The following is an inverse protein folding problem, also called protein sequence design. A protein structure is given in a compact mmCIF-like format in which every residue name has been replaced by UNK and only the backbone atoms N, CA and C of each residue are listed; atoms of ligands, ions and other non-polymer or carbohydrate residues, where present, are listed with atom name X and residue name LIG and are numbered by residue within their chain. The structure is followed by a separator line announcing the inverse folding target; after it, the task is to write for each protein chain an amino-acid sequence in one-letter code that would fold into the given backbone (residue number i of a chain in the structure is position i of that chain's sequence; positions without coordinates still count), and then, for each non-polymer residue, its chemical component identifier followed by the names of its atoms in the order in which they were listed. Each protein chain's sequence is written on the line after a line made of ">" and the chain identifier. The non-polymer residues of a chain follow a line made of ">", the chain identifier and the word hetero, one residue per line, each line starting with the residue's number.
data_IF_633031365612
#
_entry.id   IF_633031365612
#
_cell.length_a   1.000
_cell.length_b   1.000
_cell.length_c   1.000
_cell.angle_alpha   90.00
_cell.angle_beta   90.00
_cell.angle_gamma   90.00
#
_symmetry.space_group_name_H-M   'P 1'
#
loop_
_entity.id
_entity.type
_entity.pdbx_description
1 polymer ?
#
# COMPACT_ATOMS: atom_id res chain seq x y z
N UNK A 1 -28.99 22.18 23.11
CA UNK A 1 -28.88 20.87 23.38
C UNK A 1 -27.62 21.45 22.45
N UNK A 2 -26.33 21.46 23.20
CA UNK A 2 -25.08 20.92 22.50
C UNK A 2 -24.57 19.84 22.41
N UNK A 3 -24.36 19.91 21.12
CA UNK A 3 -23.62 18.36 20.41
C UNK A 3 -22.07 18.12 20.41
N UNK A 4 -21.86 17.83 21.43
CA UNK A 4 -20.29 17.47 21.56
C UNK A 4 -20.26 17.13 20.23
N UNK A 5 -19.46 17.47 19.26
CA UNK A 5 -18.80 17.30 18.39
C UNK A 5 -17.31 16.32 18.74
N UNK A 6 -17.40 15.00 19.12
CA UNK A 6 -16.19 13.85 19.48
C UNK A 6 -15.50 13.60 18.18
N UNK A 7 -14.52 15.26 18.02
CA UNK A 7 -13.83 15.30 17.27
C UNK A 7 -12.86 14.07 17.44
N UNK A 8 -13.04 12.75 17.03
CA UNK A 8 -12.24 11.25 16.52
C UNK A 8 -10.96 11.63 15.84
N UNK A 9 -9.55 12.00 16.54
CA UNK A 9 -8.32 12.60 15.97
C UNK A 9 -8.04 10.92 15.08
N UNK A 10 -8.94 11.31 14.12
CA UNK A 10 -8.66 9.85 12.53
C UNK A 10 -6.94 9.73 13.21
N UNK A 11 -5.96 8.67 13.52
CA UNK A 11 -4.70 8.36 13.49
C UNK A 11 -4.15 8.64 12.35
N UNK A 12 -3.64 9.12 11.55
CA UNK A 12 -3.04 8.89 10.43
C UNK A 12 -2.48 7.85 10.23
N UNK A 13 -2.73 6.88 8.58
CA UNK A 13 -2.30 5.41 8.69
C UNK A 13 -1.10 5.55 8.00
N UNK A 14 0.09 5.20 8.46
CA UNK A 14 1.21 5.06 7.78
C UNK A 14 1.28 3.20 7.29
N UNK A 15 2.11 2.80 5.94
CA UNK A 15 2.04 1.82 5.49
C UNK A 15 2.94 1.88 4.84
N UNK A 16 4.24 0.92 5.54
CA UNK A 16 5.69 1.12 4.89
C UNK A 16 6.40 -0.54 4.59
N UNK A 17 6.97 -0.39 4.10
CA UNK A 17 8.28 -2.14 3.71
C UNK A 17 8.56 -2.41 2.95
N UNK A 18 9.10 -3.38 2.61
CA UNK A 18 9.89 -3.70 1.02
C UNK A 18 8.95 -4.05 -0.02
N UNK A 19 9.09 -3.64 -1.20
CA UNK A 19 8.58 -3.86 -2.65
C UNK A 19 7.73 -5.15 -2.06
N UNK A 20 8.98 -6.14 -2.28
CA UNK A 20 8.54 -7.68 -2.51
C UNK A 20 9.21 -8.20 -1.26
N UNK A 21 8.82 -9.54 -0.63
CA UNK A 21 9.44 -10.12 0.53
C UNK A 21 11.23 -11.13 -0.72
N UNK A 22 12.32 -10.24 -0.26
CA UNK A 22 13.59 -11.02 -0.84
C UNK A 22 14.37 -11.97 -0.25
N UNK A 23 14.45 -11.71 1.35
CA UNK A 23 14.81 -12.05 2.44
C UNK A 23 14.34 -11.65 3.56
N UNK A 24 14.93 -13.36 4.47
CA UNK A 24 14.41 -12.88 5.96
C UNK A 24 14.85 -12.01 6.95
N UNK A 25 16.33 -11.26 6.26
CA UNK A 25 17.22 -10.52 6.84
C UNK A 25 16.73 -9.39 6.13
N UNK A 26 16.63 -9.11 5.05
CA UNK A 26 16.18 -7.90 4.80
C UNK A 26 14.64 -7.20 5.44
N UNK A 27 13.72 -7.67 5.55
CA UNK A 27 12.52 -8.26 6.49
C UNK A 27 13.03 -7.91 7.79
N UNK A 28 13.51 -8.63 8.41
CA UNK A 28 14.29 -7.89 9.50
C UNK A 28 14.34 -6.70 9.70
N UNK A 29 15.73 -6.12 8.92
CA UNK A 29 16.06 -4.86 8.82
C UNK A 29 15.22 -3.99 8.98
N UNK A 30 14.05 -4.04 7.84
CA UNK A 30 13.33 -2.95 7.70
C UNK A 30 12.07 -2.99 8.95
N UNK A 31 11.89 -4.08 9.44
CA UNK A 31 10.59 -4.36 10.63
C UNK A 31 11.19 -3.72 11.81
N UNK A 32 12.86 -4.30 11.92
CA UNK A 32 13.16 -3.51 13.52
C UNK A 32 13.36 -1.71 13.24
N UNK A 33 13.36 -1.23 12.06
CA UNK A 33 13.47 0.11 11.79
C UNK A 33 12.13 0.32 12.27
N UNK A 34 11.07 -0.01 11.94
CA UNK A 34 9.54 0.63 11.60
C UNK A 34 9.14 0.76 13.45
N UNK A 35 9.83 -0.39 14.19
CA UNK A 35 9.41 -0.53 15.47
C UNK A 35 10.44 1.29 15.85
N UNK A 36 11.40 1.19 15.80
CA UNK A 36 12.16 2.10 16.13
C UNK A 36 11.70 3.63 15.93
N UNK A 37 10.94 3.99 14.54
CA UNK A 37 10.51 5.04 14.29
C UNK A 37 8.99 5.29 14.79
N UNK A 38 8.40 4.14 14.99
CA UNK A 38 7.32 3.80 16.25
C UNK A 38 7.43 4.42 16.76
N UNK A 39 8.27 3.61 17.82
CA UNK A 39 8.49 4.34 19.19
C UNK A 39 8.69 6.23 19.59
N UNK A 40 9.92 6.49 18.85
CA UNK A 40 10.09 7.88 18.28
C UNK A 40 9.19 8.80 18.21
N UNK A 41 8.54 8.45 17.31
CA UNK A 41 6.92 9.07 16.44
C UNK A 41 6.10 9.47 17.33
N UNK A 42 5.57 7.78 18.01
CA UNK A 42 4.23 7.57 18.30
C UNK A 42 3.56 7.22 17.29
N UNK A 43 4.05 6.55 16.65
CA UNK A 43 3.05 6.36 15.56
C UNK A 43 2.81 4.62 15.37
N UNK A 44 1.98 4.14 14.15
CA UNK A 44 1.79 2.75 14.32
C UNK A 44 1.69 2.32 12.87
N UNK A 45 2.82 2.09 12.14
CA UNK A 45 3.56 1.67 11.12
C UNK A 45 2.93 0.32 10.67
N UNK A 46 2.34 0.27 9.92
CA UNK A 46 1.76 -1.28 9.21
C UNK A 46 2.55 -1.48 8.53
N UNK A 47 3.57 -2.92 8.76
CA UNK A 47 4.80 -3.04 7.64
C UNK A 47 3.98 -4.25 6.45
N UNK A 48 4.27 -3.67 5.60
CA UNK A 48 4.05 -4.44 4.39
C UNK A 48 4.95 -4.89 3.14
N UNK A 49 4.77 -6.26 2.86
CA UNK A 49 5.37 -6.67 1.74
C UNK A 49 4.97 -7.63 0.87
N UNK A 50 5.31 -8.13 -0.37
CA UNK A 50 4.51 -8.94 -0.73
C UNK A 50 5.32 -10.32 -1.46
N UNK A 51 4.27 -11.42 -0.78
CA UNK A 51 5.05 -12.79 -0.89
C UNK A 51 4.98 -12.83 -2.58
N UNK A 52 4.26 -12.36 -3.49
CA UNK A 52 4.35 -12.57 -5.36
C UNK A 52 4.12 -11.47 -5.81
N UNK A 53 4.87 -11.11 -7.10
CA UNK A 53 4.91 -10.10 -7.58
C UNK A 53 4.10 -10.52 -9.19
N UNK A 54 2.26 -11.41 -9.18
CA UNK A 54 2.00 -11.33 -10.00
C UNK A 54 1.90 -10.94 -11.79
N UNK A 55 2.06 -9.58 -11.39
CA UNK A 55 1.89 -8.67 -12.61
C UNK A 55 3.47 -8.30 -13.13
N UNK A 56 4.33 -9.03 -13.19
CA UNK A 56 5.24 -8.16 -13.78
C UNK A 56 5.36 -8.23 -15.38
N UNK A 57 6.48 -7.09 -16.03
CA UNK A 57 6.44 -7.64 -17.25
C UNK A 57 7.21 -8.08 -17.88
N UNK A 58 8.07 -9.59 -17.34
CA UNK A 58 8.81 -10.13 -18.00
C UNK A 58 8.47 -11.79 -17.15
N UNK A 59 8.42 -13.04 -17.93
CA UNK A 59 8.56 -13.70 -17.26
C UNK A 59 9.76 -14.17 -16.49
N UNK A 60 10.78 -14.10 -16.46
CA UNK A 60 11.98 -13.79 -15.73
C UNK A 60 12.27 -13.38 -14.48
N UNK A 61 11.42 -12.51 -14.47
CA UNK A 61 11.31 -11.28 -13.38
C UNK A 61 11.56 -11.78 -12.09
N UNK A 62 12.00 -11.59 -11.06
CA UNK A 62 12.09 -12.17 -9.76
C UNK A 62 10.69 -11.62 -9.10
N UNK A 63 9.93 -12.65 -8.58
CA UNK A 63 8.32 -12.57 -8.06
C UNK A 63 7.45 -12.95 -6.44
N UNK A 64 9.10 -13.06 -5.86
CA UNK A 64 8.99 -13.44 -4.37
C UNK A 64 8.95 -14.70 -3.94
N UNK A 65 9.13 -15.19 -2.82
CA UNK A 65 9.05 -16.69 -2.14
C UNK A 65 7.25 -17.50 -2.16
N UNK A 66 6.19 -17.05 -3.04
CA UNK A 66 5.27 -17.30 -3.07
C UNK A 66 4.35 -17.30 -1.62
N UNK A 67 3.23 -17.72 -2.00
CA UNK A 67 2.27 -17.71 -0.82
C UNK A 67 2.58 -18.42 0.75
N UNK A 68 2.65 -19.62 0.47
CA UNK A 68 3.41 -20.73 1.47
C UNK A 68 4.00 -19.91 2.61
N UNK A 69 5.95 -19.79 1.80
CA UNK A 69 6.51 -19.24 2.60
C UNK A 69 6.73 -17.84 3.03
N UNK A 70 5.99 -16.85 2.11
CA UNK A 70 6.05 -15.45 1.90
C UNK A 70 4.95 -15.28 3.35
N UNK A 71 4.04 -16.13 3.81
CA UNK A 71 2.97 -15.69 4.82
C UNK A 71 3.45 -16.23 6.26
N UNK A 72 4.39 -17.24 6.30
CA UNK A 72 5.25 -17.77 7.75
C UNK A 72 6.30 -16.75 7.55
N UNK A 73 7.16 -15.71 6.64
CA UNK A 73 7.64 -14.66 6.46
C UNK A 73 7.35 -13.84 7.45
N UNK A 74 6.14 -13.40 6.87
CA UNK A 74 5.11 -12.26 7.69
C UNK A 74 4.54 -12.34 8.82
N UNK A 75 4.64 -13.87 8.91
CA UNK A 75 4.17 -14.35 10.56
C UNK A 75 4.49 -14.22 11.48
N UNK A 76 6.30 -14.65 11.12
CA UNK A 76 7.69 -14.62 12.07
C UNK A 76 7.82 -12.74 12.41
N UNK A 77 7.50 -11.96 11.18
CA UNK A 77 8.13 -11.00 11.57
C UNK A 77 6.69 -9.94 12.34
N UNK A 78 5.51 -10.64 12.15
CA UNK A 78 4.07 -10.04 13.34
C UNK A 78 4.55 -10.77 14.93
N UNK A 79 5.12 -11.78 14.88
CA UNK A 79 5.27 -12.23 16.22
C UNK A 79 6.34 -11.50 16.59
N UNK A 80 7.38 -11.45 16.20
CA UNK A 80 8.71 -11.09 16.53
C UNK A 80 8.71 -9.49 17.23
N UNK A 81 8.05 -8.80 15.94
CA UNK A 81 8.06 -7.29 16.26
C UNK A 81 6.95 -6.44 16.77
N UNK A 82 5.90 -7.54 16.79
CA UNK A 82 4.45 -6.48 17.30
C UNK A 82 3.50 -6.06 16.43
N UNK A 83 4.28 -5.88 14.85
CA UNK A 83 3.55 -5.00 13.83
C UNK A 83 2.27 -5.81 13.49
N UNK A 84 1.39 -4.98 13.18
CA UNK A 84 0.39 -5.08 12.01
C UNK A 84 0.86 -5.11 10.62
N UNK A 85 0.41 -6.17 9.58
CA UNK A 85 0.71 -6.47 8.71
C UNK A 85 0.05 -6.44 7.64
N UNK A 86 0.39 -5.99 6.16
CA UNK A 86 -0.07 -5.87 5.37
C UNK A 86 0.50 -6.71 4.14
N UNK A 87 -0.35 -7.52 3.06
CA UNK A 87 -0.02 -7.96 1.96
C UNK A 87 -0.53 -8.02 0.97
N UNK A 88 -0.66 -7.79 0.00
CA UNK A 88 -1.44 -8.30 -1.72
C UNK A 88 -1.91 -9.38 -2.15
N UNK A 89 -2.98 -9.47 -2.43
CA UNK A 89 -3.63 -11.10 -3.25
C UNK A 89 -3.71 -10.63 -4.60
N UNK A 90 -3.98 -11.77 -5.27
CA UNK A 90 -3.91 -11.23 -6.72
C UNK A 90 -4.92 -12.62 -7.15
N UNK A 91 -5.42 -13.69 -6.20
CA UNK A 91 -6.10 -14.88 -6.91
C UNK A 91 -7.35 -14.87 -5.51
N UNK A 92 -8.55 -15.08 -5.86
CA UNK A 92 -9.49 -15.07 -5.05
C UNK A 92 -9.14 -16.23 -3.40
N UNK A 93 -8.52 -17.24 -3.48
CA UNK A 93 -8.40 -18.38 -3.05
C UNK A 93 -7.17 -17.98 -2.36
N UNK A 94 -6.14 -17.22 -2.60
CA UNK A 94 -5.19 -16.13 -1.58
C UNK A 94 -5.82 -15.67 -0.39
N UNK A 95 -7.01 -15.55 -0.50
CA UNK A 95 -7.83 -14.56 0.75
C UNK A 95 -7.74 -15.00 2.22
N UNK A 96 -8.21 -16.52 1.91
CA UNK A 96 -7.86 -16.86 3.25
C UNK A 96 -7.46 -17.20 3.90
N UNK A 97 -6.23 -17.88 3.41
CA UNK A 97 -4.54 -18.20 3.67
C UNK A 97 -4.01 -16.90 4.47
N UNK A 98 -3.78 -15.74 3.56
CA UNK A 98 -3.51 -14.74 3.72
C UNK A 98 -4.23 -13.61 4.98
N UNK A 99 -5.78 -13.97 4.73
CA UNK A 99 -6.43 -13.74 6.26
C UNK A 99 -5.89 -13.62 7.30
N UNK A 100 -5.38 -15.43 7.73
CA UNK A 100 -4.90 -15.35 8.79
C UNK A 100 -4.03 -14.99 9.27
N UNK A 101 -3.28 -14.71 8.68
CA UNK A 101 -1.63 -14.29 9.27
C UNK A 101 -1.86 -12.37 8.96
N UNK A 102 -2.19 -11.69 7.92
CA UNK A 102 -2.10 -10.30 7.78
C UNK A 102 -3.81 -9.35 8.56
N UNK A 103 -3.65 -8.45 9.07
CA UNK A 103 -4.43 -6.88 9.21
C UNK A 103 -5.09 -6.63 7.93
N UNK A 104 -4.32 -6.55 7.34
CA UNK A 104 -5.12 -5.62 6.24
C UNK A 104 -4.90 -6.60 4.87
N UNK A 105 -5.46 -7.03 3.98
CA UNK A 105 -5.66 -6.92 2.52
C UNK A 105 -6.08 -6.22 1.43
N UNK A 106 -4.47 -5.89 0.64
CA UNK A 106 -4.56 -5.24 -0.47
C UNK A 106 -5.07 -5.79 -1.75
N UNK A 107 -5.73 -4.97 -2.82
CA UNK A 107 -6.32 -5.25 -3.51
C UNK A 107 -5.25 -4.42 -4.32
N UNK A 108 -4.58 -5.09 -5.32
CA UNK A 108 -4.07 -4.90 -6.45
C UNK A 108 -4.44 -3.64 -7.61
N UNK A 109 -3.97 -2.61 -7.97
CA UNK A 109 -4.80 -1.63 -8.87
C UNK A 109 -5.58 -2.17 -10.10
N UNK A 110 -4.75 -2.99 -10.64
CA UNK A 110 -5.10 -3.45 -11.96
C UNK A 110 -6.54 -4.62 -11.37
N UNK A 111 -6.65 -4.95 -10.89
CA UNK A 111 -7.53 -6.05 -10.25
C UNK A 111 -8.91 -5.50 -9.45
N UNK A 112 -8.69 -3.72 -8.98
CA UNK A 112 -10.04 -3.74 -8.03
C UNK A 112 -11.17 -3.88 -8.21
N UNK A 113 -11.20 -4.02 -9.63
CA UNK A 113 -12.62 -4.67 -10.56
C UNK A 113 -13.54 -5.88 -10.16
N UNK A 114 -12.42 -7.13 -9.60
CA UNK A 114 -12.41 -8.13 -10.01
C UNK A 114 -13.63 -8.75 -8.49
N UNK A 115 -14.40 -8.62 -9.33
CA UNK A 115 -15.52 -9.06 -7.97
C UNK A 115 -15.82 -10.55 -7.32
N UNK A 116 -14.95 -11.42 -8.12
CA UNK A 116 -14.74 -12.66 -6.82
C UNK A 116 -13.48 -12.31 -5.57
N UNK A 117 -12.33 -11.24 -6.67
CA UNK A 117 -11.73 -11.04 -5.60
C UNK A 117 -11.60 -10.33 -4.50
N UNK A 118 -12.64 -9.59 -4.49
CA UNK A 118 -13.14 -8.15 -3.47
C UNK A 118 -13.70 -8.90 -2.43
N UNK A 119 -14.73 -9.76 -2.92
CA UNK A 119 -15.72 -10.83 -2.04
C UNK A 119 -14.95 -11.80 -1.29
N UNK A 120 -14.16 -12.66 -1.80
CA UNK A 120 -13.01 -13.23 -1.01
C UNK A 120 -12.37 -12.56 -0.21
N UNK A 121 -11.89 -10.99 -0.40
CA UNK A 121 -11.29 -10.53 0.31
C UNK A 121 -12.03 -10.10 1.77
N UNK A 122 -13.06 -9.96 1.54
CA UNK A 122 -14.24 -8.90 2.48
C UNK A 122 -14.60 -10.21 3.38
N UNK A 123 -14.77 -11.60 3.02
CA UNK A 123 -15.31 -12.56 3.80
C UNK A 123 -14.15 -13.05 4.71
N UNK A 124 -13.06 -12.46 4.70
CA UNK A 124 -11.98 -12.89 6.15
C UNK A 124 -11.72 -12.29 7.42
N UNK A 125 -13.26 -10.83 7.16
CA UNK A 125 -13.51 -10.35 8.06
C UNK A 125 -12.14 -9.27 8.63
N UNK A 126 -11.15 -8.64 7.47
CA UNK A 126 -9.45 -8.37 7.54
C UNK A 126 -10.26 -7.11 6.72
N UNK A 127 -9.69 -5.92 7.19
CA UNK A 127 -9.71 -4.65 6.59
C UNK A 127 -9.10 -4.96 4.97
N UNK A 128 -9.56 -4.33 4.23
CA UNK A 128 -9.65 -4.64 2.50
C UNK A 128 -9.02 -3.12 2.14
N UNK A 129 -7.83 -2.99 1.33
CA UNK A 129 -7.28 -1.73 0.89
C UNK A 129 -7.19 -1.88 -0.50
N UNK A 130 -7.91 -1.28 -1.21
CA UNK A 130 -8.17 -1.22 -3.07
C UNK A 130 -7.42 -0.07 -3.67
N UNK A 131 -6.53 -0.45 -4.27
CA UNK A 131 -5.48 -0.03 -4.83
C UNK A 131 -6.61 0.62 -6.16
N UNK A 132 -6.93 2.38 -6.00
CA UNK A 132 -7.47 2.59 -7.54
C UNK A 132 -6.42 2.44 -8.56
N UNK A 133 -7.37 1.83 -9.75
CA UNK A 133 -6.87 1.39 -10.86
C UNK A 133 -6.40 2.76 -11.77
N UNK A 134 -5.65 2.91 -12.28
CA UNK A 134 -4.74 4.11 -12.94
C UNK A 134 -5.59 4.54 -14.60
N UNK A 135 -6.89 3.73 -14.87
CA UNK A 135 -7.56 4.41 -15.62
C UNK A 135 -9.27 4.52 -14.80
N UNK A 136 -9.11 4.90 -13.65
CA UNK A 136 -10.21 4.82 -13.00
C UNK A 136 -10.52 6.11 -12.33
N UNK A 137 -11.70 7.02 -11.85
CA UNK A 137 -11.74 8.10 -11.49
C UNK A 137 -11.86 7.77 -9.81
N UNK A 138 -11.80 8.98 -8.93
CA UNK A 138 -11.64 8.67 -7.55
C UNK A 138 -13.11 8.78 -7.38
N UNK A 139 -13.95 9.25 -7.62
CA UNK A 139 -15.15 8.73 -7.68
C UNK A 139 -16.08 7.63 -8.50
N UNK A 140 -15.14 6.74 -9.08
CA UNK A 140 -15.53 5.03 -9.40
C UNK A 140 -15.00 4.57 -8.66
N UNK A 141 -14.53 4.61 -7.70
CA UNK A 141 -13.90 3.45 -6.76
C UNK A 141 -14.89 3.21 -5.75
N UNK A 142 -16.56 3.87 -5.85
CA UNK A 142 -17.60 3.66 -5.07
C UNK A 142 -17.62 2.20 -5.88
N UNK A 143 -18.05 1.49 -6.46
CA UNK A 143 -18.07 0.39 -7.13
C UNK A 143 -17.42 -0.40 -6.52
N UNK A 144 -16.11 -0.43 -6.11
CA UNK A 144 -15.85 -1.84 -5.77
C UNK A 144 -15.42 -1.87 -4.39
N UNK A 145 -15.99 -0.17 -3.27
CA UNK A 145 -15.88 -0.51 -2.00
C UNK A 145 -17.85 -0.93 -1.92
N UNK A 146 -18.89 -0.96 -2.96
CA UNK A 146 -20.03 -1.25 -2.98
C UNK A 146 -19.85 -2.83 -3.01
N UNK A 147 -19.37 -3.54 -3.95
CA UNK A 147 -19.07 -4.91 -4.10
C UNK A 147 -18.75 -5.32 -2.52
N UNK A 148 -17.10 -4.70 -1.77
CA UNK A 148 -16.90 -5.11 -0.63
C UNK A 148 -17.51 -5.18 0.41
N UNK A 149 -18.66 -4.01 0.73
CA UNK A 149 -19.77 -3.65 1.72
C UNK A 149 -20.34 -4.79 1.46
N UNK A 150 -20.72 -4.92 0.25
CA UNK A 150 -22.35 -5.95 0.10
C UNK A 150 -21.86 -7.20 0.11
N UNK A 151 -20.35 -7.65 0.14
CA UNK A 151 -19.86 -8.91 0.65
C UNK A 151 -19.51 -9.44 2.12
N UNK A 152 -19.96 -8.43 2.98
CA UNK A 152 -19.72 -8.16 4.57
C UNK A 152 -18.41 -7.54 5.17
N UNK A 153 -17.40 -6.43 3.99
CA UNK A 153 -16.27 -6.24 4.69
C UNK A 153 -16.48 -5.34 5.30
N UNK A 154 -15.81 -5.18 6.74
CA UNK A 154 -16.20 -4.60 8.10
C UNK A 154 -15.60 -3.03 7.61
N UNK A 155 -13.87 -2.91 7.23
CA UNK A 155 -13.31 -1.82 6.65
C UNK A 155 -12.62 -1.78 5.60
N UNK A 156 -12.94 -0.86 4.60
CA UNK A 156 -12.25 -0.39 3.27
C UNK A 156 -11.84 0.61 2.84
N UNK A 157 -10.79 0.57 2.93
CA UNK A 157 -9.66 1.38 2.80
C UNK A 157 -9.64 1.90 1.08
N UNK A 158 -9.26 3.33 0.81
CA UNK A 158 -8.77 3.62 -0.84
C UNK A 158 -7.28 3.82 -0.80
N UNK A 159 -6.76 3.24 -1.59
CA UNK A 159 -5.45 4.12 -2.20
C UNK A 159 -5.12 4.88 -3.68
N UNK A 160 -4.94 6.22 -3.70
CA UNK A 160 -4.43 6.95 -4.79
C UNK A 160 -3.09 6.59 -5.36
N UNK A 161 -3.07 6.19 -6.56
CA UNK A 161 -1.54 6.08 -7.31
C UNK A 161 -1.42 6.29 -8.46
N UNK A 162 -2.11 7.38 -8.79
CA UNK A 162 -2.27 8.03 -9.95
C UNK A 162 -2.72 7.44 -11.41
N UNK A 163 -3.05 8.24 -12.55
CA UNK A 163 -3.58 8.07 -13.54
C UNK A 163 -2.34 7.73 -14.85
N UNK A 164 -3.08 6.44 -15.79
CA UNK A 164 -1.90 6.67 -17.28
C UNK A 164 -2.41 7.73 -18.31
N UNK A 165 -1.66 8.05 -18.80
CA UNK A 165 -2.30 8.82 -19.51
C UNK A 165 -1.53 8.49 -21.33
N UNK A 166 -0.75 7.23 -21.13
CA UNK A 166 -0.49 7.26 -22.55
C UNK A 166 1.13 7.79 -22.86
N UNK A 167 1.56 8.08 -21.94
CA UNK A 167 3.53 8.62 -22.54
C UNK A 167 3.65 8.31 -21.14
N UNK A 168 4.16 7.26 -20.96
CA UNK A 168 4.70 6.65 -19.78
C UNK A 168 5.25 7.26 -18.47
N UNK A 169 4.48 8.14 -18.07
CA UNK A 169 4.44 8.58 -16.77
C UNK A 169 2.87 8.34 -16.47
N UNK A 170 3.06 8.60 -14.72
CA UNK A 170 1.92 8.54 -14.19
C UNK A 170 1.39 9.78 -13.46
N UNK A 171 0.18 10.38 -13.72
CA UNK A 171 -0.03 11.70 -13.20
C UNK A 171 -1.55 11.40 -11.97
N UNK A 172 -0.57 12.16 -11.19
CA UNK A 172 -2.16 12.08 -9.78
C UNK A 172 -2.21 13.51 -9.99
N UNK A 173 -3.85 13.55 -10.13
CA UNK A 173 -4.85 14.60 -9.81
C UNK A 173 -5.08 14.26 -8.26
N UNK A 174 -4.80 15.05 -7.64
CA UNK A 174 -5.04 15.00 -6.06
C UNK A 174 -6.26 15.16 -5.88
N UNK A 175 -7.61 15.72 -6.58
CA UNK A 175 -8.48 15.82 -6.13
C UNK A 175 -9.08 14.27 -6.22
N UNK A 176 -8.95 13.42 -6.52
CA UNK A 176 -9.20 12.05 -6.12
C UNK A 176 -9.38 11.93 -4.77
N UNK A 177 -8.31 12.59 -4.08
CA UNK A 177 -8.89 12.46 -2.64
C UNK A 177 -9.67 12.86 -2.02
N UNK A 178 -10.33 13.60 -2.11
CA UNK A 178 -11.59 14.14 -1.56
C UNK A 178 -12.52 13.73 -1.71
N UNK A 179 -12.65 13.29 -3.29
CA UNK A 179 -13.44 12.41 -4.02
C UNK A 179 -13.89 11.04 -3.55
N UNK A 180 -12.89 10.15 -2.91
CA UNK A 180 -12.53 9.02 -2.43
C UNK A 180 -12.93 9.13 -0.55
N UNK A 181 -12.37 10.62 -0.20
CA UNK A 181 -13.56 10.52 1.32
C UNK A 181 -14.69 10.81 1.13
N UNK A 182 -15.28 10.90 0.32
CA UNK A 182 -16.99 11.29 0.47
C UNK A 182 -17.59 9.64 0.09
N UNK A 183 -16.46 8.51 -0.24
CA UNK A 183 -16.73 7.08 0.03
C UNK A 183 -16.39 6.46 1.28
N UNK A 184 -15.11 6.07 1.36
CA UNK A 184 -14.44 5.82 2.41
C UNK A 184 -13.85 6.81 3.82
N UNK A 185 -13.75 6.90 4.97
CA UNK A 185 -13.12 7.79 5.80
C UNK A 185 -11.54 7.47 5.37
N UNK A 186 -11.10 6.34 5.35
CA UNK A 186 -9.86 6.35 5.07
C UNK A 186 -9.40 5.97 3.63
N UNK A 187 -8.55 7.18 2.98
CA UNK A 187 -7.86 7.29 2.05
C UNK A 187 -6.52 7.15 2.25
N UNK A 188 -5.58 6.73 1.36
CA UNK A 188 -4.14 6.32 1.11
C UNK A 188 -3.87 7.46 0.28
N UNK A 189 -2.49 7.83 -0.14
CA UNK A 189 -1.34 7.97 -0.98
C UNK A 189 -0.34 7.23 -1.07
N UNK A 190 -0.91 6.42 -2.00
CA UNK A 190 0.92 5.89 -2.82
C UNK A 190 1.79 6.76 -3.22
N UNK A 191 2.87 7.01 -2.29
CA UNK A 191 3.70 8.01 -2.83
C UNK A 191 4.65 7.10 -3.58
N UNK A 192 5.00 5.82 -3.37
CA UNK A 192 6.00 5.10 -4.54
C UNK A 192 5.72 4.66 -5.98
N UNK A 193 4.55 4.36 -6.05
CA UNK A 193 3.86 3.86 -7.40
C UNK A 193 3.18 5.06 -7.84
N UNK A 194 2.81 6.24 -7.31
CA UNK A 194 2.88 7.65 -8.23
C UNK A 194 3.93 8.16 -8.71
N UNK A 195 4.86 7.74 -8.58
CA UNK A 195 6.32 8.43 -9.28
C UNK A 195 6.92 7.48 -10.52
N UNK A 196 6.12 5.98 -10.84
CA UNK A 196 6.47 5.19 -11.58
C UNK A 196 6.14 6.01 -12.97
N UNK A 197 7.16 5.39 -13.82
CA UNK A 197 7.43 5.76 -15.45
C UNK A 197 7.01 4.26 -16.03
N UNK A 198 6.16 3.77 -16.21
CA UNK A 198 5.70 2.38 -16.62
C UNK A 198 6.20 2.47 -18.45
N UNK A 199 7.10 1.26 -18.28
CA UNK A 199 7.79 1.64 -19.78
C UNK A 199 8.67 1.99 -19.95
N UNK A 200 8.87 3.21 -19.20
CA UNK A 200 9.76 3.73 -18.95
C UNK A 200 11.54 3.73 -19.07
N UNK A 201 12.01 2.50 -18.72
CA UNK A 201 13.35 2.01 -19.24
C UNK A 201 13.56 0.29 -19.88
N UNK A 202 13.36 0.45 -20.80
CA UNK A 202 13.70 -0.05 -21.94
C UNK A 202 13.23 -1.45 -21.31
N UNK A 203 11.29 -1.45 -21.36
CA UNK A 203 10.99 -2.17 -20.91
C UNK A 203 10.68 -2.71 -19.55
N UNK A 204 11.02 -2.19 -18.28
CA UNK A 204 10.89 -2.40 -17.48
C UNK A 204 10.40 -0.81 -17.02
N UNK A 205 9.55 -0.99 -15.63
CA UNK A 205 8.92 0.36 -15.01
C UNK A 205 10.35 0.72 -14.20
N UNK A 206 10.56 2.31 -15.07
CA UNK A 206 11.17 3.26 -14.39
C UNK A 206 10.46 4.14 -13.48
N UNK A 207 10.92 5.15 -12.77
CA UNK A 207 10.69 6.21 -12.45
C UNK A 207 11.49 7.13 -11.25
N UNK A 208 11.23 7.82 -10.35
CA UNK A 208 11.65 8.81 -10.00
C UNK A 208 11.41 8.91 -8.38
N UNK A 209 12.19 8.53 -7.14
CA UNK A 209 11.86 8.33 -6.09
C UNK A 209 12.33 10.01 -5.33
N UNK A 210 13.17 10.93 -5.76
CA UNK A 210 12.89 11.62 -5.29
C UNK A 210 11.93 12.51 -5.04
N UNK A 211 10.74 12.43 -5.86
CA UNK A 211 9.35 13.19 -6.07
C UNK A 211 8.51 12.46 -4.71
N UNK A 212 9.07 11.39 -3.97
CA UNK A 212 8.17 10.74 -3.03
C UNK A 212 8.22 11.83 -2.48
N UNK A 213 8.68 12.37 -1.06
CA UNK A 213 8.49 13.32 -0.33
C UNK A 213 7.58 14.65 -0.52
N UNK A 214 7.70 15.10 -1.80
CA UNK A 214 6.72 16.06 -2.68
C UNK A 214 5.66 15.27 -2.55
N UNK A 215 5.04 14.23 -3.23
CA UNK A 215 4.03 13.46 -3.35
C UNK A 215 3.13 13.30 -1.89
N UNK A 216 4.13 13.04 -0.76
CA UNK A 216 3.38 12.90 0.27
C UNK A 216 2.66 13.96 1.21
N UNK A 217 3.03 15.30 0.47
CA UNK A 217 2.97 16.43 1.14
C UNK A 217 1.69 16.98 0.11
N UNK A 218 2.09 16.66 -0.95
CA UNK A 218 0.72 17.10 -2.05
C UNK A 218 -0.38 16.45 -1.38
N UNK A 219 -0.23 15.20 -1.09
CA UNK A 219 -1.74 14.55 -0.65
C UNK A 219 -2.33 14.82 0.78
N UNK A 220 -1.06 15.31 1.75
CA UNK A 220 -1.47 15.95 2.99
C UNK A 220 -2.33 17.16 2.73
N UNK A 221 -1.80 17.88 2.10
CA UNK A 221 -2.86 18.98 1.59
C UNK A 221 -3.94 19.00 0.79
N UNK A 222 -4.30 18.16 0.44
CA UNK A 222 -5.52 17.46 -0.21
C UNK A 222 -6.26 16.28 0.75
N UNK A 223 -5.70 16.35 1.81
CA UNK A 223 -6.90 15.76 3.01
C UNK A 223 -6.62 14.18 2.84
N UNK A 224 -5.86 13.76 2.63
CA UNK A 224 -5.40 12.22 2.41
C UNK A 224 -4.94 11.84 4.19
N UNK A 225 -5.67 10.58 4.82
CA UNK A 225 -5.71 10.12 5.45
C UNK A 225 -4.64 9.13 6.13
N UNK A 226 -3.72 8.67 5.36
CA UNK A 226 -2.94 7.43 5.15
C UNK A 226 -1.53 7.90 4.26
N UNK A 227 -0.59 7.52 4.24
CA UNK A 227 0.72 7.14 3.14
C UNK A 227 1.42 5.72 3.04
N UNK A 228 1.42 5.57 2.01
CA UNK A 228 2.02 3.81 1.89
C UNK A 228 3.30 4.59 0.87
N UNK A 229 4.25 3.48 1.14
CA UNK A 229 5.67 3.97 1.09
C UNK A 229 6.87 2.62 0.86
N UNK A 230 7.11 2.17 -0.44
CA UNK A 230 8.20 1.04 -0.77
C UNK A 230 9.44 1.56 0.32
N UNK A 231 10.28 0.99 1.09
CA UNK A 231 11.26 1.07 1.47
C UNK A 231 12.65 -0.11 1.46
N UNK A 232 13.27 0.58 1.11
CA UNK A 232 14.83 -0.82 1.25
C UNK A 232 15.81 0.15 1.68
N UNK A 233 16.87 -0.65 2.59
CA UNK A 233 17.65 -0.21 2.76
C UNK A 233 19.18 0.63 2.00
N UNK A 234 19.30 -0.17 0.25
CA UNK A 234 19.78 0.48 -0.61
C UNK A 234 18.96 0.05 -1.48
N UNK A 235 18.09 0.82 -1.92
CA UNK A 235 16.89 0.50 -2.99
C UNK A 235 17.38 0.28 -5.03
N UNK A 236 18.65 0.37 -5.01
CA UNK A 236 19.45 0.48 -6.17
C UNK A 236 19.70 -1.53 -6.05
N UNK A 237 19.55 -1.93 -5.30
CA UNK A 237 19.72 -3.34 -5.02
C UNK A 237 18.48 -4.34 -4.60
N UNK A 238 17.30 -3.44 -4.85
CA UNK A 238 15.92 -3.79 -4.73
C UNK A 238 16.11 -4.86 -5.86
N UNK A 239 15.08 -6.19 -5.99
CA UNK A 239 14.65 -7.08 -7.07
C UNK A 239 13.70 -6.87 -7.54
N UNK A 240 12.50 -5.46 -7.06
CA UNK A 240 11.36 -4.83 -7.74
C UNK A 240 11.41 -3.39 -7.43
N UNK A 241 10.89 -2.81 -7.99
CA UNK A 241 10.59 -1.37 -8.46
C UNK A 241 11.81 -0.72 -7.44
N UNK A 242 13.41 -1.21 -7.77
CA UNK A 242 14.02 0.04 -7.40
C UNK A 242 14.27 1.31 -7.67
N UNK A 243 13.46 2.03 -8.74
CA UNK A 243 13.69 3.11 -8.90
C UNK A 243 13.04 4.02 -8.60
N UNK A 244 11.95 3.58 -7.43
CA UNK A 244 10.85 4.20 -7.02
C UNK A 244 10.77 4.02 -5.22
N UNK A 245 11.70 3.08 -4.69
CA UNK A 245 11.74 3.17 -3.47
C UNK A 245 12.76 3.58 -2.80
N UNK A 246 12.18 4.26 -1.84
CA UNK A 246 12.68 5.27 -1.12
C UNK A 246 13.69 4.70 -0.05
N UNK A 247 14.92 5.10 0.18
CA UNK A 247 15.91 4.60 1.40
C UNK A 247 15.32 4.80 2.67
N UNK A 248 15.33 3.35 3.56
CA UNK A 248 15.01 2.95 4.27
C UNK A 248 15.19 4.55 5.78
N UNK A 249 16.84 4.86 5.63
CA UNK A 249 16.46 6.08 6.68
C UNK A 249 16.04 7.41 6.54
N UNK A 250 15.44 7.74 4.88
CA UNK A 250 14.64 8.55 5.03
C UNK A 250 13.21 8.26 5.42
N UNK A 251 12.78 7.40 5.12
CA UNK A 251 10.97 7.01 5.87
C UNK A 251 10.71 8.55 7.60
N UNK A 252 11.61 8.13 8.52
CA UNK A 252 11.23 8.94 9.52
C UNK A 252 11.26 10.18 9.32
N UNK A 253 11.82 11.01 8.49
CA UNK A 253 11.67 12.55 8.53
C UNK A 253 10.34 12.75 7.67
N UNK A 254 10.15 11.69 6.53
CA UNK A 254 8.75 11.76 5.83
C UNK A 254 8.06 11.95 6.73
N UNK A 255 7.47 10.92 7.72
CA UNK A 255 6.50 10.61 8.42
C UNK A 255 6.28 11.36 9.68
N UNK A 256 7.19 12.06 10.04
CA UNK A 256 7.41 13.64 10.99
C UNK A 256 6.87 14.57 10.43
N UNK A 257 6.89 15.08 8.92
CA UNK A 257 6.54 15.83 7.77
C UNK A 257 5.04 15.62 8.17
N UNK A 258 4.38 14.98 7.92
CA UNK A 258 3.11 14.02 8.06
C UNK A 258 2.39 13.95 8.97
N UNK A 259 2.68 13.71 10.40
CA UNK A 259 1.75 13.60 11.80
C UNK A 259 1.56 15.49 11.37
#
# INVERSE_FOLDING_TARGET
>A
MQGNIYISYMRNTFIAGPCVIESAELLDTVAAKMVEINKRLGTDIIFKASFDKANRTSISSFRGPGIDHGLLMLSDIKQKYGLRILTDIHEAWQAEPAGQVVDVLQIPAFLCRQTDLLIAAAKTGKTVNIKKAQFLSGNDMRYPVEKAKDAGAADVWLTERGNMMGYNNLVVDFRNIPDMLNIVPTVIMDCTHSVQRPGGADGKTGGDRRYVPQMALAAKAFGATGWFFEVHPNPDQGLSDAANMLELDKLEGIIEKLK
#
